data_IF_982069546794
#
_entry.id   IF_982069546794
#
_cell.length_a   1.000
_cell.length_b   1.000
_cell.length_c   1.000
_cell.angle_alpha   90.00
_cell.angle_beta   90.00
_cell.angle_gamma   90.00
#
_symmetry.space_group_name_H-M   'P 1'
#
loop_
_entity.id
_entity.type
_entity.pdbx_description
1 polymer ?
#
# COMPACT_ATOMS: atom_id res chain seq x y z
N UNK A 1 47.85 76.96 -45.67
CA UNK A 1 47.64 76.23 -46.65
C UNK A 1 47.08 74.75 -46.48
N UNK A 2 46.43 74.46 -47.52
CA UNK A 2 45.51 73.46 -47.48
C UNK A 2 45.84 72.41 -47.86
N UNK A 3 45.58 70.81 -47.55
CA UNK A 3 45.31 69.39 -48.08
C UNK A 3 44.36 68.89 -47.43
N UNK A 4 43.50 68.35 -47.77
CA UNK A 4 42.55 67.47 -47.44
C UNK A 4 42.62 65.87 -48.38
N UNK A 5 41.78 65.13 -48.36
CA UNK A 5 41.46 63.74 -47.36
C UNK A 5 41.40 62.66 -47.36
N UNK A 6 40.43 61.45 -47.19
CA UNK A 6 40.18 60.45 -47.64
C UNK A 6 40.00 59.78 -46.11
N UNK A 7 39.10 59.55 -45.70
CA UNK A 7 38.24 57.80 -45.68
C UNK A 7 39.30 56.84 -45.06
N UNK A 8 38.76 55.96 -44.33
CA UNK A 8 37.11 55.40 -45.01
C UNK A 8 36.94 54.18 -43.55
N UNK A 9 35.59 53.46 -43.35
CA UNK A 9 34.99 51.87 -43.41
C UNK A 9 35.13 52.05 -42.01
N UNK A 10 33.59 52.12 -41.72
CA UNK A 10 32.28 51.00 -40.99
C UNK A 10 32.92 49.58 -40.01
N UNK A 11 32.21 49.62 -39.20
CA UNK A 11 31.72 47.96 -38.31
C UNK A 11 31.94 48.44 -36.95
N UNK A 12 30.63 48.45 -36.38
CA UNK A 12 29.92 47.16 -35.96
C UNK A 12 30.78 46.31 -34.48
N UNK A 13 30.00 46.81 -33.16
CA UNK A 13 28.33 46.52 -33.27
C UNK A 13 27.88 46.72 -31.47
N UNK A 14 26.96 46.64 -31.45
CA UNK A 14 26.12 46.57 -30.39
C UNK A 14 26.27 45.56 -29.32
N UNK A 15 26.64 45.30 -28.41
CA UNK A 15 26.68 43.85 -27.65
C UNK A 15 25.25 43.72 -26.83
N UNK A 16 24.32 43.53 -27.47
CA UNK A 16 23.18 42.52 -26.56
C UNK A 16 23.79 41.15 -26.79
N UNK A 17 23.43 40.39 -25.86
CA UNK A 17 22.91 38.88 -26.07
C UNK A 17 22.81 38.62 -24.50
N UNK A 18 22.60 38.53 -23.90
CA UNK A 18 21.71 37.28 -23.36
C UNK A 18 22.34 36.58 -22.42
N UNK A 19 22.08 37.18 -20.97
CA UNK A 19 21.85 36.08 -19.73
C UNK A 19 21.26 34.80 -19.71
N UNK A 20 21.57 34.13 -20.79
CA UNK A 20 20.79 32.51 -21.12
C UNK A 20 20.90 31.78 -19.28
N UNK A 21 20.18 32.25 -18.34
CA UNK A 21 19.53 31.67 -17.32
C UNK A 21 18.87 29.91 -18.16
N UNK A 22 19.85 29.25 -18.67
CA UNK A 22 19.05 28.19 -18.27
C UNK A 22 18.71 27.22 -17.34
N UNK A 23 17.18 27.57 -17.29
CA UNK A 23 16.30 26.81 -16.48
C UNK A 23 16.40 25.40 -16.89
N UNK A 24 17.50 24.48 -16.35
CA UNK A 24 16.78 23.00 -16.32
C UNK A 24 15.48 22.56 -15.71
N UNK A 25 14.65 22.69 -16.62
CA UNK A 25 13.22 22.47 -16.25
C UNK A 25 13.99 21.12 -15.56
N UNK A 26 13.91 20.53 -15.00
CA UNK A 26 13.68 18.80 -14.22
C UNK A 26 12.43 18.58 -14.87
N UNK A 27 11.91 17.92 -16.31
CA UNK A 27 11.33 17.84 -16.22
C UNK A 27 10.52 16.52 -15.19
N UNK A 28 9.46 17.02 -14.70
CA UNK A 28 8.25 16.39 -13.67
C UNK A 28 7.90 15.32 -14.62
N UNK A 29 8.54 13.87 -14.54
CA UNK A 29 8.36 12.71 -15.27
C UNK A 29 6.90 12.60 -14.32
N UNK A 30 5.92 12.75 -15.18
CA UNK A 30 4.20 12.56 -14.77
C UNK A 30 4.28 11.16 -14.27
N UNK A 31 3.86 10.96 -13.15
CA UNK A 31 4.19 9.69 -12.79
C UNK A 31 3.26 8.74 -13.29
N UNK A 32 3.00 7.74 -13.90
CA UNK A 32 2.07 6.79 -14.50
C UNK A 32 0.53 6.46 -13.51
N UNK A 33 -0.94 6.91 -14.12
CA UNK A 33 -2.22 6.39 -13.66
C UNK A 33 -2.08 5.52 -13.29
N UNK A 34 -1.50 4.50 -14.09
CA UNK A 34 -1.51 3.12 -14.22
C UNK A 34 -0.12 2.47 -14.23
N UNK A 35 0.27 1.34 -13.22
CA UNK A 35 1.86 0.45 -13.72
C UNK A 35 1.09 -0.87 -13.65
N UNK A 36 2.03 -1.49 -14.02
CA UNK A 36 2.09 -3.04 -13.79
C UNK A 36 3.68 -3.66 -13.44
N UNK A 37 3.07 -4.79 -12.80
CA UNK A 37 4.15 -5.74 -11.95
C UNK A 37 3.86 -6.91 -12.57
N UNK A 38 5.00 -8.05 -13.01
CA UNK A 38 5.33 -9.01 -13.53
C UNK A 38 6.30 -9.90 -12.60
N UNK A 39 6.37 -11.23 -12.74
CA UNK A 39 7.36 -12.10 -12.09
C UNK A 39 8.54 -12.11 -13.05
N UNK A 40 8.60 -11.47 -14.02
CA UNK A 40 10.19 -11.54 -14.93
C UNK A 40 9.96 -10.25 -15.16
N UNK A 41 9.61 -9.01 -14.03
CA UNK A 41 9.71 -7.16 -14.91
C UNK A 41 10.97 -7.15 -14.20
N UNK A 42 11.73 -6.19 -14.56
CA UNK A 42 12.32 -5.40 -13.57
C UNK A 42 12.25 -3.91 -13.34
N UNK A 43 12.59 -3.00 -11.79
CA UNK A 43 12.13 -2.20 -11.10
C UNK A 43 13.06 -0.62 -11.95
N UNK A 44 14.03 -1.30 -12.41
CA UNK A 44 14.48 0.02 -13.48
C UNK A 44 13.22 0.31 -14.63
N UNK A 45 12.42 -0.77 -15.28
CA UNK A 45 12.13 0.07 -16.41
C UNK A 45 10.66 0.19 -15.95
N UNK A 46 10.16 1.37 -16.90
CA UNK A 46 8.71 2.90 -16.42
C UNK A 46 7.58 1.74 -15.67
N UNK A 47 7.45 0.92 -15.63
CA UNK A 47 6.59 -0.43 -15.05
C UNK A 47 4.86 -0.29 -16.22
N UNK A 48 5.87 0.04 -17.43
CA UNK A 48 4.51 0.18 -19.01
C UNK A 48 4.25 -1.43 -18.72
N UNK A 49 3.01 -1.80 -19.66
CA UNK A 49 2.41 -3.25 -19.86
C UNK A 49 3.64 -3.93 -20.25
N UNK A 50 4.22 -3.17 -21.18
CA UNK A 50 5.83 -4.08 -22.30
C UNK A 50 6.74 -3.81 -21.50
N UNK A 51 6.68 -3.08 -20.32
CA UNK A 51 8.41 -3.07 -19.32
C UNK A 51 7.43 -2.65 -18.07
N UNK A 52 7.36 -3.73 -17.21
CA UNK A 52 6.63 -4.01 -16.63
C UNK A 52 7.54 -4.39 -15.24
N UNK A 53 7.30 -3.87 -14.19
CA UNK A 53 8.42 -3.87 -12.77
C UNK A 53 8.41 -4.84 -12.00
N UNK A 54 9.30 -5.50 -11.18
CA UNK A 54 9.55 -6.16 -10.35
C UNK A 54 8.45 -6.58 -9.33
N UNK A 55 8.88 -5.51 -8.43
CA UNK A 55 8.16 -5.50 -7.39
C UNK A 55 7.11 -4.65 -6.92
N UNK A 56 6.35 -4.46 -5.64
CA UNK A 56 5.05 -3.18 -5.74
C UNK A 56 6.20 -1.70 -5.60
N UNK A 57 7.35 -2.03 -4.27
CA UNK A 57 7.88 -0.93 -4.63
C UNK A 57 8.37 0.41 -5.35
N UNK A 58 9.39 -1.02 -6.98
CA UNK A 58 9.69 0.03 -7.83
C UNK A 58 8.47 0.06 -8.65
N UNK A 59 7.46 -0.12 -8.58
CA UNK A 59 5.85 0.17 -9.04
C UNK A 59 5.23 1.38 -8.52
N UNK A 60 5.61 1.59 -6.85
CA UNK A 60 4.74 3.12 -6.21
C UNK A 60 5.48 4.00 -6.60
N UNK A 61 6.58 3.41 -6.84
CA UNK A 61 7.63 4.83 -7.15
C UNK A 61 7.54 5.42 -8.81
N UNK A 62 6.80 4.62 -9.43
CA UNK A 62 6.43 5.28 -10.43
C UNK A 62 5.12 5.44 -10.67
N UNK A 63 4.24 4.90 -9.73
CA UNK A 63 2.88 5.51 -10.24
C UNK A 63 2.23 6.87 -8.84
N UNK A 64 0.84 7.31 -9.91
CA UNK A 64 0.77 8.46 -9.37
C UNK A 64 -0.01 8.68 -8.38
N UNK A 65 0.27 9.38 -7.17
CA UNK A 65 -1.58 9.14 -6.04
C UNK A 65 -2.76 8.78 -6.70
N UNK A 66 -3.47 8.19 -6.37
CA UNK A 66 -4.62 7.85 -6.75
C UNK A 66 -4.89 7.12 -7.92
N UNK A 67 -3.15 6.53 -8.13
CA UNK A 67 -3.47 5.52 -9.41
C UNK A 67 -3.80 3.94 -8.69
N UNK A 68 -3.13 2.97 -10.15
CA UNK A 68 -3.43 1.64 -9.95
C UNK A 68 -1.87 0.80 -10.19
N UNK A 69 -2.07 -0.05 -9.44
CA UNK A 69 -0.86 -1.40 -9.65
C UNK A 69 -1.46 -2.45 -10.31
N UNK A 70 -1.44 -2.74 -11.34
CA UNK A 70 -1.53 -4.04 -11.63
C UNK A 70 -0.76 -5.43 -11.48
N UNK A 71 -0.99 -6.53 -11.51
CA UNK A 71 -0.13 -7.66 -11.49
C UNK A 71 -0.52 -8.17 -12.74
N UNK A 72 0.38 -8.44 -14.06
CA UNK A 72 0.46 -9.46 -15.31
C UNK A 72 0.22 -10.64 -15.32
N UNK A 73 0.95 -11.03 -13.99
CA UNK A 73 1.23 -12.67 -14.50
C UNK A 73 1.64 -13.25 -13.17
N UNK A 74 1.79 -14.88 -12.54
CA UNK A 74 1.93 -14.86 -11.61
C UNK A 74 3.25 -14.17 -11.05
N UNK A 75 3.29 -13.65 -9.79
CA UNK A 75 4.21 -12.90 -9.00
C UNK A 75 4.86 -13.12 -7.67
N UNK A 76 5.82 -13.25 -7.17
CA UNK A 76 5.98 -12.70 -5.75
C UNK A 76 6.59 -11.41 -5.99
N UNK A 77 6.10 -10.63 -5.75
CA UNK A 77 6.14 -8.74 -5.18
C UNK A 77 6.86 -8.38 -4.69
N UNK A 78 7.03 -8.79 -3.28
CA UNK A 78 7.90 -8.29 -2.25
C UNK A 78 6.66 -7.66 -1.61
N UNK A 79 7.24 -7.33 -0.15
CA UNK A 79 6.66 -6.72 0.72
C UNK A 79 6.66 -5.07 0.44
N UNK A 80 5.50 -4.40 1.05
CA UNK A 80 5.67 -2.78 0.47
C UNK A 80 5.33 -1.94 1.52
N UNK A 81 6.04 -0.51 1.45
CA UNK A 81 4.94 0.87 2.35
C UNK A 81 4.38 1.39 1.43
N UNK A 82 2.97 1.67 1.53
CA UNK A 82 2.26 2.10 0.73
C UNK A 82 1.98 3.71 1.36
N UNK A 83 2.71 4.79 0.86
CA UNK A 83 2.59 6.16 1.53
C UNK A 83 1.98 7.23 0.73
N UNK A 84 1.00 6.59 -0.51
CA UNK A 84 -0.22 7.88 -1.16
C UNK A 84 -1.57 6.89 -1.35
N UNK A 85 -2.80 7.64 -2.01
CA UNK A 85 -3.68 6.97 -2.11
C UNK A 85 -3.24 6.17 -3.51
N UNK A 86 -3.83 4.67 -3.58
CA UNK A 86 -3.43 4.01 -4.69
C UNK A 86 -4.63 2.80 -4.47
N UNK A 87 -4.55 2.20 -5.90
CA UNK A 87 -5.13 0.35 -5.86
C UNK A 87 -4.21 -0.01 -6.11
N UNK A 88 -3.79 -1.71 -5.66
CA UNK A 88 -2.86 -2.58 -6.20
C UNK A 88 -4.17 -3.89 -5.86
N UNK A 89 -4.09 -3.88 -7.27
CA UNK A 89 -4.96 -5.21 -7.52
C UNK A 89 -4.40 -6.31 -8.45
N UNK A 90 -4.58 -7.33 -8.29
CA UNK A 90 -3.89 -8.86 -8.37
C UNK A 90 -4.73 -9.63 -8.93
N UNK A 91 -6.22 -9.21 -9.42
CA UNK A 91 -7.01 -9.93 -10.27
C UNK A 91 -6.99 -10.90 -11.79
N UNK A 92 -7.09 -11.61 -11.33
CA UNK A 92 -7.04 -12.89 -12.50
C UNK A 92 -5.86 -13.62 -12.08
N UNK A 93 -4.68 -13.21 -11.68
CA UNK A 93 -3.51 -14.07 -11.33
C UNK A 93 -2.90 -13.87 -10.03
N UNK A 94 -1.55 -14.92 -9.49
CA UNK A 94 -1.66 -14.89 -8.40
C UNK A 94 -0.67 -13.94 -8.12
N UNK A 95 -0.77 -12.92 -7.48
CA UNK A 95 -0.03 -11.53 -6.44
C UNK A 95 0.23 -12.54 -5.38
N UNK A 96 1.72 -12.82 -5.12
CA UNK A 96 1.69 -13.35 -3.83
C UNK A 96 2.88 -12.01 -3.22
N UNK A 97 2.50 -11.85 -2.56
CA UNK A 97 2.96 -11.09 -1.41
C UNK A 97 4.03 -12.03 0.19
N UNK A 98 5.24 -12.52 -0.47
CA UNK A 98 5.72 -13.24 0.74
C UNK A 98 7.23 -12.48 1.74
N UNK A 99 6.80 -13.09 2.33
CA UNK A 99 8.03 -11.96 3.16
C UNK A 99 8.28 -12.85 4.68
N UNK A 100 9.57 -12.60 5.10
CA UNK A 100 10.33 -13.06 6.43
C UNK A 100 10.67 -11.91 7.61
N UNK A 101 10.48 -11.87 8.68
CA UNK A 101 10.77 -11.47 9.47
C UNK A 101 10.67 -9.56 9.40
N UNK A 102 9.48 -9.51 8.71
CA UNK A 102 8.96 -7.71 8.23
C UNK A 102 7.48 -8.40 8.04
N UNK A 103 6.91 -6.77 8.09
CA UNK A 103 5.30 -6.97 7.73
C UNK A 103 5.25 -6.93 6.04
N UNK A 104 4.35 -7.64 5.75
CA UNK A 104 3.61 -7.88 4.03
C UNK A 104 3.57 -6.20 3.69
N UNK A 105 2.69 -5.38 4.31
CA UNK A 105 2.18 -4.40 3.54
C UNK A 105 2.42 -3.71 4.59
N UNK A 106 3.10 -2.28 4.70
CA UNK A 106 2.53 -1.40 5.63
C UNK A 106 1.73 -0.06 4.92
N UNK A 107 0.63 0.27 5.95
CA UNK A 107 0.29 1.65 5.06
C UNK A 107 0.27 2.98 5.78
N UNK A 108 0.89 4.01 5.47
CA UNK A 108 1.70 4.46 5.94
C UNK A 108 1.00 6.23 5.28
N UNK A 109 -0.14 6.57 4.57
CA UNK A 109 -0.44 7.10 3.53
C UNK A 109 -1.23 8.55 4.56
N UNK A 110 -1.59 9.20 3.06
CA UNK A 110 -2.30 10.57 4.61
C UNK A 110 -3.63 10.30 4.80
N UNK A 111 -4.35 11.33 5.67
CA UNK A 111 -5.18 11.19 6.73
C UNK A 111 -6.48 11.14 5.99
N UNK A 112 -6.21 11.53 4.41
CA UNK A 112 -7.51 11.38 3.51
C UNK A 112 -7.60 10.71 2.49
N UNK A 113 -6.20 9.80 2.54
CA UNK A 113 -6.02 9.08 1.15
C UNK A 113 -6.86 7.76 1.65
N UNK A 114 -6.91 6.91 0.12
CA UNK A 114 -7.92 5.58 0.32
C UNK A 114 -6.53 4.69 -0.39
N UNK A 115 -6.25 3.42 0.38
CA UNK A 115 -6.02 2.50 0.07
C UNK A 115 -6.45 1.20 -0.30
N UNK A 116 -6.98 0.62 -1.31
CA UNK A 116 -7.34 -0.52 -1.68
C UNK A 116 -6.46 -1.59 -2.15
N UNK A 117 -6.49 -2.56 -1.23
CA UNK A 117 -5.67 -4.19 -1.66
C UNK A 117 -6.71 -5.05 -2.27
N UNK A 118 -6.37 -5.59 -3.46
CA UNK A 118 -7.45 -6.76 -4.03
C UNK A 118 -6.65 -7.98 -4.27
N UNK A 119 -7.32 -9.08 -4.73
CA UNK A 119 -6.96 -10.28 -5.04
C UNK A 119 -5.48 -10.55 -4.81
N UNK A 120 -4.81 -10.77 -3.58
CA UNK A 120 -3.61 -10.59 -3.22
C UNK A 120 -3.39 -12.03 -2.36
N UNK A 121 -2.19 -12.56 -2.46
CA UNK A 121 -1.66 -13.80 -1.52
C UNK A 121 -0.86 -13.05 -0.40
N UNK A 122 -0.83 -13.11 0.73
CA UNK A 122 -0.27 -12.36 2.06
C UNK A 122 0.45 -13.52 2.51
N UNK A 123 1.37 -13.87 2.55
CA UNK A 123 2.19 -14.88 3.31
C UNK A 123 3.28 -14.29 4.27
N UNK A 124 3.31 -14.82 5.47
CA UNK A 124 4.32 -14.53 6.48
C UNK A 124 5.45 -15.82 6.73
N UNK A 125 5.15 -16.71 6.06
CA UNK A 125 5.90 -17.96 6.09
C UNK A 125 6.47 -17.99 7.86
N UNK A 126 6.10 -17.72 8.39
CA UNK A 126 6.12 -18.19 10.32
C UNK A 126 7.26 -17.40 10.59
N UNK A 127 7.57 -16.59 9.72
CA UNK A 127 8.62 -15.04 10.76
C UNK A 127 8.23 -14.30 10.33
N UNK A 128 7.64 -13.65 9.33
CA UNK A 128 7.06 -12.30 9.33
C UNK A 128 6.07 -11.79 10.08
N UNK A 129 5.96 -10.50 10.72
CA UNK A 129 5.79 -10.22 11.96
C UNK A 129 4.17 -9.67 11.98
N UNK A 130 3.93 -8.78 10.73
CA UNK A 130 2.42 -8.51 10.57
C UNK A 130 1.98 -8.60 9.32
N UNK A 131 0.55 -9.15 8.81
CA UNK A 131 0.32 -8.84 7.38
C UNK A 131 0.27 -7.63 6.60
N UNK A 132 -1.35 -6.89 6.96
CA UNK A 132 -1.15 -5.41 6.56
C UNK A 132 -1.09 -4.74 7.84
N UNK A 133 0.08 -4.31 8.19
CA UNK A 133 0.12 -2.45 8.92
C UNK A 133 -0.71 -1.53 8.63
N UNK A 134 -1.31 -0.51 9.39
CA UNK A 134 -2.22 0.12 9.64
C UNK A 134 -1.47 1.44 10.28
N UNK A 135 -0.71 2.40 10.02
CA UNK A 135 -0.65 3.38 10.54
C UNK A 135 -1.25 4.93 10.70
N UNK A 136 -1.49 4.62 9.46
CA UNK A 136 -2.26 6.21 9.06
C UNK A 136 -2.89 5.50 7.26
N UNK A 137 -4.18 6.18 7.58
CA UNK A 137 -4.97 6.56 5.96
C UNK A 137 -6.64 6.80 6.15
N UNK A 138 -7.22 7.77 5.38
CA UNK A 138 -8.24 7.97 5.53
C UNK A 138 -9.67 6.22 5.68
N UNK A 139 -9.32 5.71 4.55
CA UNK A 139 -9.73 4.37 3.93
C UNK A 139 -8.98 3.19 3.78
N UNK A 140 -9.16 1.90 4.68
CA UNK A 140 -8.52 1.04 3.63
C UNK A 140 -9.48 -0.12 3.37
N UNK A 141 -9.35 -0.55 1.77
CA UNK A 141 -10.13 -1.88 1.40
C UNK A 141 -9.33 -3.01 1.50
N UNK A 142 -9.34 -4.09 2.30
CA UNK A 142 -8.73 -5.28 1.77
C UNK A 142 -10.21 -6.06 1.00
N UNK A 143 -9.83 -6.93 0.01
CA UNK A 143 -11.00 -7.52 -0.92
C UNK A 143 -10.19 -7.97 -1.75
N UNK A 144 -10.92 -10.07 -1.47
CA UNK A 144 -10.19 -11.06 -1.54
C UNK A 144 -8.77 -11.45 -1.61
N UNK A 145 -8.95 -10.49 -0.64
CA UNK A 145 -7.40 -11.40 0.15
C UNK A 145 -7.09 -12.23 0.67
N UNK A 146 -5.79 -12.99 1.29
CA UNK A 146 -5.38 -13.94 1.72
C UNK A 146 -4.13 -13.47 2.27
N UNK A 147 -4.45 -13.74 3.96
CA UNK A 147 -3.38 -13.23 4.92
C UNK A 147 -3.24 -14.80 5.44
N UNK A 148 -1.87 -14.98 5.80
CA UNK A 148 -1.47 -16.58 6.20
C UNK A 148 -0.16 -16.68 6.98
N UNK A 149 -0.14 -16.98 7.67
CA UNK A 149 1.46 -17.60 8.24
C UNK A 149 1.92 -16.48 9.49
N UNK A 150 1.69 -15.47 9.62
CA UNK A 150 2.23 -14.22 10.31
C UNK A 150 2.19 -14.43 12.08
N UNK A 151 3.56 -14.41 12.31
CA UNK A 151 3.74 -14.22 13.25
C UNK A 151 3.04 -13.34 14.38
N UNK A 152 2.36 -12.53 14.04
CA UNK A 152 1.23 -11.60 14.84
C UNK A 152 -0.06 -11.32 13.52
N UNK A 153 -0.76 -9.83 13.80
CA UNK A 153 -1.84 -9.75 13.40
C UNK A 153 -1.97 -10.25 11.85
N UNK A 154 -3.35 -10.62 11.29
CA UNK A 154 -2.99 -10.59 10.09
C UNK A 154 -3.37 -9.40 9.34
N UNK A 155 -4.48 -8.43 10.56
CA UNK A 155 -4.51 -7.18 10.08
C UNK A 155 -4.45 -6.42 11.52
N UNK A 156 -3.14 -5.14 11.15
CA UNK A 156 -3.13 -4.64 12.86
C UNK A 156 -3.03 -3.07 11.85
N UNK A 157 -4.20 -2.43 12.83
CA UNK A 157 -4.44 -1.23 13.21
C UNK A 157 -3.77 -0.03 14.04
N UNK A 158 -2.67 0.97 14.16
CA UNK A 158 -2.12 1.42 15.13
C UNK A 158 -2.11 3.24 14.98
N UNK A 159 -2.87 3.58 15.37
CA UNK A 159 -3.05 5.29 15.12
C UNK A 159 -2.72 5.74 16.47
N UNK A 160 -2.04 6.79 16.46
CA UNK A 160 -1.96 7.87 17.13
C UNK A 160 -3.14 8.88 17.55
N UNK A 161 -3.66 9.36 16.07
CA UNK A 161 -4.39 10.51 15.93
C UNK A 161 -5.38 10.47 15.20
N UNK A 162 -5.56 9.29 14.25
CA UNK A 162 -6.69 9.61 12.77
C UNK A 162 -7.13 8.55 13.20
N UNK A 163 -8.71 8.92 12.97
CA UNK A 163 -9.94 7.84 12.35
C UNK A 163 -9.13 7.49 11.08
N UNK A 164 -9.33 5.91 11.14
CA UNK A 164 -9.26 5.16 9.96
C UNK A 164 -10.46 4.00 9.90
N UNK A 165 -10.81 4.41 8.71
CA UNK A 165 -11.76 3.08 7.93
C UNK A 165 -11.40 1.76 7.13
N UNK A 166 -11.44 0.76 8.24
CA UNK A 166 -11.35 -0.22 7.34
C UNK A 166 -12.43 -1.22 6.78
N UNK A 167 -12.13 -1.18 5.62
CA UNK A 167 -13.25 -2.65 5.05
C UNK A 167 -12.71 -4.22 4.82
N UNK A 168 -12.77 -5.43 5.27
CA UNK A 168 -12.31 -6.43 5.14
C UNK A 168 -13.19 -7.04 4.50
N UNK A 169 -13.43 -7.63 3.35
CA UNK A 169 -14.43 -7.90 2.35
C UNK A 169 -13.94 -9.63 2.12
N UNK A 170 -14.85 -10.08 1.51
CA UNK A 170 -14.98 -11.30 0.71
C UNK A 170 -13.18 -12.22 1.19
N UNK A 171 -12.59 -11.79 2.40
CA UNK A 171 -11.12 -12.38 2.54
C UNK A 171 -11.57 -13.51 3.24
N UNK A 172 -9.52 -14.05 3.84
CA UNK A 172 -9.51 -14.91 4.19
C UNK A 172 -8.24 -14.62 5.69
N UNK A 173 -8.35 -14.86 6.54
CA UNK A 173 -7.29 -14.67 7.77
C UNK A 173 -6.86 -15.57 8.49
N UNK A 174 -5.73 -16.73 7.78
CA UNK A 174 -5.68 -17.85 8.58
C UNK A 174 -3.97 -18.18 8.94
N UNK A 175 -4.23 -18.67 10.14
CA UNK A 175 -3.09 -19.60 10.58
C UNK A 175 -2.18 -18.15 11.04
N UNK A 176 -2.69 -16.91 11.67
CA UNK A 176 -1.72 -15.98 11.74
C UNK A 176 -1.79 -15.62 13.51
N UNK A 177 -0.60 -14.88 14.00
CA UNK A 177 -0.69 -15.07 14.95
C UNK A 177 -0.43 -16.41 15.97
N UNK A 178 0.85 -17.30 15.67
CA UNK A 178 0.84 -18.78 15.41
C UNK A 178 3.08 -18.54 15.71
N UNK A 179 3.60 -19.22 16.57
CA UNK A 179 3.05 -19.99 17.95
C UNK A 179 3.06 -18.05 18.94
N UNK A 180 2.11 -18.01 19.81
CA UNK A 180 2.71 -17.54 20.94
C UNK A 180 3.77 -17.20 21.47
N UNK A 181 4.20 -15.90 21.43
CA UNK A 181 5.21 -15.25 21.93
C UNK A 181 4.98 -14.18 22.51
N UNK A 182 4.08 -13.95 23.95
CA UNK A 182 4.38 -13.10 25.16
C UNK A 182 3.84 -11.82 24.94
N UNK A 183 2.90 -11.66 23.97
CA UNK A 183 1.83 -10.38 23.50
C UNK A 183 0.39 -11.01 23.78
N UNK A 184 0.12 -9.67 24.58
CA UNK A 184 -1.10 -10.00 25.11
C UNK A 184 -2.35 -9.47 23.83
N UNK A 185 -1.76 -9.02 22.35
CA UNK A 185 -2.42 -8.05 22.09
C UNK A 185 -2.64 -8.58 20.52
N UNK A 186 -2.32 -10.25 20.42
CA UNK A 186 -2.04 -11.22 19.04
C UNK A 186 -3.44 -11.01 19.02
N UNK A 187 -4.06 -10.89 17.22
CA UNK A 187 -5.10 -11.63 17.12
C UNK A 187 -5.44 -11.58 15.84
N UNK A 188 -6.74 -11.98 14.71
CA UNK A 188 -6.21 -12.19 13.22
C UNK A 188 -6.58 -10.39 13.19
N UNK A 189 -7.51 -9.95 13.76
CA UNK A 189 -7.35 -8.54 13.37
C UNK A 189 -7.23 -8.10 14.77
N UNK A 190 -6.23 -7.00 14.78
CA UNK A 190 -6.12 -6.38 16.20
C UNK A 190 -5.63 -4.77 16.01
N UNK A 191 -7.00 -4.03 16.88
CA UNK A 191 -6.94 -2.73 16.66
C UNK A 191 -6.76 -2.02 17.79
N UNK A 192 -5.63 -1.12 17.52
CA UNK A 192 -4.77 -0.17 18.91
C UNK A 192 -5.03 1.47 18.79
N UNK A 193 -6.54 1.57 18.53
CA UNK A 193 -6.73 2.74 18.49
C UNK A 193 -7.72 3.40 19.22
N UNK A 194 -7.99 4.95 19.27
CA UNK A 194 -8.87 5.42 20.08
C UNK A 194 -10.30 6.06 18.92
N UNK A 195 -10.10 5.42 17.67
CA UNK A 195 -11.03 6.13 16.93
C UNK A 195 -11.04 5.26 15.75
N UNK A 196 -10.23 4.30 15.23
CA UNK A 196 -10.55 3.78 14.17
C UNK A 196 -11.13 2.25 14.03
N UNK A 197 -12.30 2.07 12.89
CA UNK A 197 -13.01 1.08 12.61
C UNK A 197 -12.77 0.36 11.66
N UNK A 198 -12.92 -1.21 11.52
CA UNK A 198 -12.39 -2.40 10.97
C UNK A 198 -14.44 -2.78 10.63
N UNK A 199 -14.30 -2.69 9.46
CA UNK A 199 -15.86 -3.46 8.90
C UNK A 199 -15.55 -4.66 8.30
N UNK A 200 -16.10 -6.30 9.03
CA UNK A 200 -15.38 -7.35 8.25
C UNK A 200 -17.34 -7.66 7.52
N UNK A 201 -17.17 -8.20 6.83
CA UNK A 201 -17.90 -8.83 5.46
C UNK A 201 -17.48 -10.01 4.72
N UNK A 202 -18.61 -10.97 4.80
CA UNK A 202 -18.10 -12.39 4.19
C UNK A 202 -16.58 -13.00 4.13
N UNK A 203 -15.77 -12.42 5.07
CA UNK A 203 -14.62 -13.16 5.85
C UNK A 203 -14.35 -14.01 6.17
N UNK A 204 -13.42 -15.04 6.35
CA UNK A 204 -13.04 -16.29 7.06
C UNK A 204 -12.07 -16.09 8.52
N UNK A 205 -12.25 -16.12 9.41
CA UNK A 205 -10.58 -15.93 10.35
C UNK A 205 -11.45 -17.11 11.35
N UNK A 206 -9.78 -17.78 10.43
CA UNK A 206 -9.91 -19.24 11.15
C UNK A 206 -8.37 -19.27 11.43
N UNK A 207 -8.22 -20.65 12.52
CA UNK A 207 -6.78 -21.10 12.84
C UNK A 207 -5.75 -20.16 12.84
N UNK A 208 -6.58 -18.90 13.63
CA UNK A 208 -5.73 -17.53 14.30
C UNK A 208 -5.42 -18.06 15.61
N UNK A 209 -4.83 -17.67 16.66
CA UNK A 209 -4.37 -17.27 18.21
C UNK A 209 -5.95 -16.89 18.51
N UNK A 210 -5.89 -15.46 18.77
CA UNK A 210 -7.83 -14.70 18.72
C UNK A 210 -7.98 -14.45 17.51
N UNK A 211 -9.24 -14.36 17.59
CA UNK A 211 -10.06 -13.59 16.61
C UNK A 211 -9.77 -11.77 16.04
N UNK A 212 -10.14 -11.81 17.06
CA UNK A 212 -10.01 -10.27 17.65
C UNK A 212 -9.54 -9.46 18.30
N UNK A 213 -9.00 -8.16 18.47
CA UNK A 213 -8.84 -7.60 19.52
C UNK A 213 -8.83 -6.06 19.61
N UNK A 214 -9.99 -5.24 20.37
CA UNK A 214 -9.64 -4.14 20.17
C UNK A 214 -9.34 -3.16 21.26
N UNK A 215 -8.59 -2.41 21.41
CA UNK A 215 -8.21 -1.52 23.07
C UNK A 215 -8.01 -0.25 22.25
N UNK A 216 -8.31 0.10 23.72
CA UNK A 216 -8.21 1.90 23.36
C UNK A 216 -9.48 2.58 22.82
N UNK A 217 -10.41 2.07 22.80
CA UNK A 217 -12.16 2.75 21.84
C UNK A 217 -11.93 2.06 20.53
N UNK A 218 -11.20 1.62 19.72
CA UNK A 218 -11.25 0.42 18.68
C UNK A 218 -12.31 -0.04 18.30
N UNK A 219 -12.91 -0.19 16.79
CA UNK A 219 -13.87 -1.00 16.84
C UNK A 219 -13.42 -2.05 15.99
N UNK A 220 -14.09 -2.91 16.35
CA UNK A 220 -14.41 -4.23 15.18
C UNK A 220 -15.68 -4.42 14.49
N UNK A 221 -15.74 -3.98 13.74
CA UNK A 221 -17.95 -4.48 13.67
C UNK A 221 -17.78 -4.97 12.28
N UNK A 222 -18.85 -6.26 12.77
CA UNK A 222 -19.71 -7.80 11.86
C UNK A 222 -20.61 -7.21 11.42
N UNK A 223 -20.55 -7.12 10.11
CA UNK A 223 -21.84 -7.92 8.92
C UNK A 223 -22.95 -8.73 9.33
N UNK A 224 -22.36 -9.73 10.47
CA UNK A 224 -23.00 -11.12 10.82
C UNK A 224 -23.19 -11.95 9.31
N UNK A 225 -22.40 -11.97 8.36
CA UNK A 225 -22.19 -12.81 7.21
C UNK A 225 -20.62 -13.45 7.13
N UNK A 226 -19.58 -13.32 8.57
CA UNK A 226 -18.76 -13.58 8.52
C UNK A 226 -18.21 -15.15 9.04
N UNK A 227 -17.30 -16.04 8.68
CA UNK A 227 -17.06 -17.19 9.30
C UNK A 227 -15.90 -16.99 10.24
N UNK A 228 -16.20 -17.08 11.56
CA UNK A 228 -15.26 -16.53 12.71
C UNK A 228 -15.17 -18.13 13.52
N UNK A 229 -14.18 -19.33 13.32
CA UNK A 229 -14.18 -20.45 13.79
C UNK A 229 -13.05 -20.77 13.90
N UNK A 230 -12.30 -21.91 15.07
CA UNK A 230 -11.50 -22.71 14.83
C UNK A 230 -10.25 -21.91 15.29
N UNK A 231 -10.29 -20.50 15.84
CA UNK A 231 -9.29 -19.80 16.53
C UNK A 231 -9.06 -20.26 17.65
N UNK A 232 -7.77 -20.30 18.75
CA UNK A 232 -7.74 -20.83 19.80
C UNK A 232 -8.62 -19.94 20.80
N UNK A 233 -9.20 -18.91 20.51
CA UNK A 233 -9.96 -17.94 21.12
C UNK A 233 -10.64 -17.31 19.65
N UNK A 234 -11.98 -17.58 19.85
CA UNK A 234 -13.16 -17.24 19.02
C UNK A 234 -13.45 -15.99 19.42
N UNK A 235 -12.98 -14.92 20.07
CA UNK A 235 -13.44 -13.46 20.33
C UNK A 235 -14.66 -13.12 19.61
N UNK A 236 -15.63 -12.34 19.92
CA UNK A 236 -16.50 -11.75 19.63
C UNK A 236 -16.28 -10.11 19.06
N UNK A 237 -16.40 -9.57 17.63
CA UNK A 237 -16.50 -8.32 16.78
C UNK A 237 -17.20 -7.67 18.66
N UNK A 238 -16.51 -6.16 18.28
CA UNK A 238 -16.94 -5.40 19.20
C UNK A 238 -18.67 -4.85 18.90
N UNK A 239 -18.83 -5.19 18.04
CA UNK A 239 -20.49 -4.49 17.38
C UNK A 239 -20.65 -5.19 16.28
N UNK A 240 -21.89 -5.94 16.22
CA UNK A 240 -22.34 -6.52 14.90
C UNK A 240 -23.56 -5.76 14.38
N UNK A 241 -23.53 -5.76 13.29
CA UNK A 241 -24.57 -4.47 11.78
C UNK A 241 -25.81 -6.07 11.52
N UNK A 242 -26.51 -6.62 11.62
CA UNK A 242 -27.46 -6.71 10.86
C UNK A 242 -27.96 -6.55 10.00
N UNK A 243 -28.47 -6.98 8.34
CA UNK A 243 -29.02 -7.11 7.11
C UNK A 243 -30.33 -6.44 7.89
N UNK A 244 -30.17 -5.10 7.30
CA UNK A 244 -31.90 -4.80 7.38
C UNK A 244 -33.20 -5.43 6.56
#
# INVERSE_FOLDING_TARGET
MPRAPFLSSRGWAALIVCASAALASSGAWAQATRTWVSGVGDDVNPCSRTAPCKTFAGAIAKTAANGEINVLDPAGVGGVTITKSMQVDGTGVLAGVLVSGTAGITINAGVSDTVVLRDLDIVGNGTGTFGVRIFQAGKVVLDNVRIQGFTQAAVKVETSATSVSVLVQRSQLLGNAVPAQGEPERAAISVQSTTAQVYLSNTTVFGNDKAFNAVAGGKITSFNNNRVMGNTQDSAPTDTVYER
#
